data_IF_260177630721
#
_entry.id   IF_260177630721
#
_cell.length_a   1.000
_cell.length_b   1.000
_cell.length_c   1.000
_cell.angle_alpha   90.00
_cell.angle_beta   90.00
_cell.angle_gamma   90.00
#
_symmetry.space_group_name_H-M   'P 1'
#
loop_
_entity.id
_entity.type
_entity.pdbx_description
1 polymer ?
#
# COMPACT_ATOMS: atom_id res chain seq x y z
N UNK A 1 -29.66 5.01 -25.45
CA UNK A 1 -28.28 4.24 -24.30
C UNK A 1 -27.14 4.55 -24.82
N UNK A 2 -26.62 5.61 -24.71
CA UNK A 2 -24.65 6.08 -24.84
C UNK A 2 -23.79 5.46 -24.59
N UNK A 3 -22.85 4.40 -25.10
CA UNK A 3 -21.83 3.91 -24.78
C UNK A 3 -21.27 4.90 -23.96
N UNK A 4 -21.04 4.34 -22.64
CA UNK A 4 -20.12 5.14 -21.55
C UNK A 4 -18.86 4.57 -21.53
N UNK A 5 -18.16 4.66 -22.60
CA UNK A 5 -17.00 3.40 -22.68
C UNK A 5 -15.69 3.90 -23.65
N UNK A 6 -16.27 4.90 -24.41
CA UNK A 6 -14.79 5.26 -25.26
C UNK A 6 -14.45 6.93 -24.91
N UNK A 7 -14.19 6.96 -23.38
CA UNK A 7 -13.70 8.55 -23.12
C UNK A 7 -12.01 7.92 -23.43
N UNK A 8 -11.48 8.30 -24.53
CA UNK A 8 -10.33 8.36 -24.33
C UNK A 8 -9.31 9.31 -23.10
N UNK A 9 -9.15 7.92 -22.32
CA UNK A 9 -8.28 8.32 -21.58
C UNK A 9 -7.19 8.26 -22.06
N UNK A 10 -6.49 9.39 -22.25
CA UNK A 10 -4.95 9.77 -22.07
C UNK A 10 -4.02 9.24 -20.72
N UNK A 11 -3.88 7.89 -21.34
CA UNK A 11 -3.74 7.04 -20.33
C UNK A 11 -2.56 7.00 -20.52
N UNK A 12 -1.32 7.59 -18.89
CA UNK A 12 -0.26 7.34 -18.76
C UNK A 12 0.36 6.44 -19.24
N UNK A 13 1.60 6.24 -20.30
CA UNK A 13 2.47 5.10 -20.73
C UNK A 13 2.58 4.63 -19.24
N UNK A 14 2.35 3.08 -20.03
CA UNK A 14 2.63 1.89 -18.81
C UNK A 14 3.92 2.01 -18.04
N UNK A 15 3.75 1.66 -16.90
CA UNK A 15 4.98 2.02 -16.18
C UNK A 15 5.79 0.71 -16.48
N UNK A 16 6.60 0.99 -16.77
CA UNK A 16 7.86 -0.65 -16.88
C UNK A 16 8.05 -0.96 -15.51
N UNK A 17 7.15 -1.61 -15.41
CA UNK A 17 6.78 -2.74 -13.96
C UNK A 17 6.96 -4.08 -14.22
N UNK A 18 8.12 -4.78 -13.85
CA UNK A 18 8.68 -6.10 -14.27
C UNK A 18 8.14 -7.16 -13.25
N UNK A 19 7.96 -8.59 -13.47
CA UNK A 19 8.07 -9.47 -12.17
C UNK A 19 9.25 -9.72 -12.41
N UNK A 20 10.03 -9.82 -10.60
CA UNK A 20 10.88 -10.20 -10.63
C UNK A 20 11.45 -11.90 -10.68
N UNK A 21 10.76 -12.46 -11.05
CA UNK A 21 10.82 -13.66 -11.02
C UNK A 21 10.39 -14.58 -12.83
N UNK A 22 9.94 -13.72 -13.50
CA UNK A 22 9.62 -13.86 -15.16
C UNK A 22 9.89 -12.66 -15.89
N UNK A 23 10.24 -11.67 -15.30
CA UNK A 23 10.59 -10.72 -16.08
C UNK A 23 9.67 -10.21 -17.20
N UNK A 24 8.05 -10.67 -16.99
CA UNK A 24 7.34 -10.39 -17.42
C UNK A 24 6.66 -8.87 -17.25
N UNK A 25 5.85 -8.33 -17.98
CA UNK A 25 5.35 -7.05 -17.53
C UNK A 25 3.88 -7.29 -16.11
N UNK A 26 3.91 -6.40 -15.18
CA UNK A 26 2.71 -6.69 -14.42
C UNK A 26 1.73 -5.98 -14.61
N UNK A 27 0.60 -5.61 -14.31
CA UNK A 27 -0.39 -5.19 -14.02
C UNK A 27 -0.90 -4.47 -12.65
N UNK A 28 -1.23 -3.07 -12.68
CA UNK A 28 -1.36 -2.70 -11.32
C UNK A 28 -2.71 -3.00 -11.36
N UNK A 29 -3.20 -3.66 -9.99
CA UNK A 29 -4.39 -4.29 -9.71
C UNK A 29 -4.97 -3.35 -8.30
N UNK A 30 -4.23 -2.57 -7.98
CA UNK A 30 -4.73 -1.43 -6.71
C UNK A 30 -4.55 0.07 -6.81
N UNK A 31 -4.82 1.11 -5.83
CA UNK A 31 -4.47 2.52 -5.80
C UNK A 31 -3.35 2.07 -5.20
N UNK A 32 -2.67 3.40 -5.03
CA UNK A 32 -1.10 3.83 -4.76
C UNK A 32 -1.23 4.19 -3.09
N UNK A 33 -0.32 3.57 -2.67
CA UNK A 33 -0.64 3.90 -1.00
C UNK A 33 0.67 4.73 -0.63
N UNK A 34 0.92 5.68 -0.62
CA UNK A 34 2.00 6.53 0.01
C UNK A 34 2.80 6.04 0.79
N UNK A 35 4.18 5.99 1.02
CA UNK A 35 4.69 5.89 2.27
C UNK A 35 4.92 7.16 3.38
N UNK A 36 5.07 6.74 4.28
CA UNK A 36 5.19 7.79 5.24
C UNK A 36 6.10 7.37 6.33
N UNK A 37 7.44 8.24 6.58
CA UNK A 37 8.33 8.17 7.14
C UNK A 37 8.28 8.45 8.99
N UNK A 38 8.22 7.71 9.93
CA UNK A 38 7.84 8.36 11.36
C UNK A 38 9.40 8.06 12.41
N UNK A 39 10.20 7.94 11.73
CA UNK A 39 11.74 7.98 12.24
C UNK A 39 12.66 8.65 11.61
N UNK A 40 13.57 9.38 12.45
CA UNK A 40 14.67 10.60 11.96
C UNK A 40 15.88 9.11 10.95
N UNK A 41 15.76 8.07 11.16
CA UNK A 41 17.05 7.19 10.61
C UNK A 41 16.07 6.77 9.28
N UNK A 42 14.96 6.38 9.00
CA UNK A 42 14.27 6.25 7.65
C UNK A 42 14.26 7.38 7.15
N UNK A 43 14.52 8.99 7.34
CA UNK A 43 14.56 9.97 6.64
C UNK A 43 15.98 10.06 6.52
N UNK A 44 16.90 9.72 7.02
CA UNK A 44 18.35 9.94 6.92
C UNK A 44 19.08 8.78 5.77
N UNK A 45 18.26 7.72 5.68
CA UNK A 45 18.71 6.81 4.68
C UNK A 45 18.44 7.45 3.64
N UNK A 46 16.97 8.10 2.97
CA UNK A 46 16.96 8.93 2.12
C UNK A 46 17.62 10.03 1.67
N UNK A 47 18.99 10.36 2.38
CA UNK A 47 19.93 11.45 2.43
C UNK A 47 19.29 12.64 3.28
N UNK A 48 18.66 13.01 3.83
CA UNK A 48 18.79 13.88 4.76
C UNK A 48 19.89 13.73 6.14
N UNK A 49 20.00 15.11 6.27
CA UNK A 49 21.03 15.40 7.39
C UNK A 49 20.09 14.77 8.97
N UNK A 50 20.76 14.41 9.51
CA UNK A 50 20.08 13.99 10.88
C UNK A 50 19.62 14.85 11.41
N UNK A 51 20.07 16.42 11.69
CA UNK A 51 19.36 17.24 11.84
C UNK A 51 17.78 17.64 11.59
N UNK A 52 17.78 17.69 9.97
CA UNK A 52 16.79 18.10 9.70
C UNK A 52 15.86 17.01 9.79
N UNK A 53 16.37 15.38 9.80
CA UNK A 53 15.09 14.61 9.66
C UNK A 53 14.72 14.55 11.34
N UNK A 54 15.64 14.84 12.42
CA UNK A 54 14.93 14.96 13.66
C UNK A 54 13.61 16.06 14.00
N UNK A 55 14.50 17.08 13.28
CA UNK A 55 13.35 18.25 13.34
C UNK A 55 12.10 18.24 12.50
N UNK A 56 12.08 17.73 11.37
CA UNK A 56 10.83 17.14 11.00
C UNK A 56 9.66 15.95 11.44
N UNK A 57 10.64 14.86 11.97
CA UNK A 57 9.96 14.02 12.75
C UNK A 57 9.35 14.97 14.06
N UNK A 58 9.98 15.53 15.19
CA UNK A 58 9.47 16.21 15.81
C UNK A 58 8.52 17.98 15.65
N UNK A 59 8.56 17.89 14.39
CA UNK A 59 6.87 18.44 14.25
C UNK A 59 6.15 18.16 13.39
N UNK A 60 6.30 17.15 12.61
CA UNK A 60 5.28 16.58 11.66
C UNK A 60 4.48 15.31 12.19
N UNK A 61 5.42 14.12 12.82
CA UNK A 61 5.39 13.34 13.09
C UNK A 61 5.62 11.85 12.32
N UNK A 62 5.08 11.98 11.14
CA UNK A 62 5.04 11.46 10.23
C UNK A 62 4.96 12.62 8.56
N UNK A 63 6.03 11.72 8.07
CA UNK A 63 6.58 12.52 6.81
C UNK A 63 6.25 12.25 5.71
N UNK A 64 5.68 12.31 4.52
CA UNK A 64 5.25 11.82 3.33
C UNK A 64 6.75 11.29 2.83
N UNK A 65 6.81 9.98 2.13
CA UNK A 65 8.07 9.77 1.44
C UNK A 65 7.93 9.82 0.13
N UNK A 66 8.48 11.08 -0.86
CA UNK A 66 8.21 11.29 -2.00
C UNK A 66 9.13 9.75 -2.97
N UNK A 67 8.04 9.63 -4.01
CA UNK A 67 8.91 8.75 -5.00
C UNK A 67 8.73 7.04 -4.25
N UNK A 68 8.07 7.07 -3.02
CA UNK A 68 7.76 5.55 -2.69
C UNK A 68 6.15 5.41 -2.26
N UNK A 69 5.84 4.56 -2.46
CA UNK A 69 4.19 3.70 -2.57
C UNK A 69 4.34 2.17 -2.39
N UNK A 70 3.25 1.80 -1.72
CA UNK A 70 2.87 0.53 -1.91
C UNK A 70 1.79 0.16 -2.89
N UNK A 71 2.05 -0.66 -3.63
CA UNK A 71 0.96 -0.95 -4.80
C UNK A 71 1.09 -2.64 -5.11
N UNK A 72 -0.28 -3.42 -5.50
CA UNK A 72 -0.18 -4.74 -5.88
C UNK A 72 -0.25 -4.83 -6.84
N UNK A 73 0.49 -5.85 -7.48
CA UNK A 73 0.44 -6.59 -9.09
C UNK A 73 -0.20 -7.37 -9.23
N UNK A 74 -0.86 -7.29 -10.08
CA UNK A 74 -0.73 -8.77 -10.85
C UNK A 74 0.06 -9.34 -12.23
N UNK A 75 0.71 -10.69 -11.97
CA UNK A 75 1.58 -11.20 -12.90
C UNK A 75 0.61 -12.34 -13.59
N UNK A 76 0.35 -12.56 -15.31
CA UNK A 76 -0.30 -13.09 -16.19
C UNK A 76 0.85 -14.84 -15.91
N UNK A 77 2.02 -14.67 -15.56
CA UNK A 77 2.52 -16.09 -15.42
C UNK A 77 2.52 -16.59 -14.10
N UNK A 78 2.65 -15.91 -13.11
CA UNK A 78 2.71 -16.36 -11.78
C UNK A 78 1.43 -16.79 -11.22
N UNK A 79 0.14 -16.35 -12.14
CA UNK A 79 -1.25 -16.17 -12.01
C UNK A 79 -1.66 -16.06 -9.76
N UNK A 80 -1.05 -14.92 -9.45
CA UNK A 80 -1.15 -14.40 -8.25
C UNK A 80 -0.88 -13.21 -8.19
N UNK A 81 -2.12 -12.31 -7.27
CA UNK A 81 -1.31 -10.87 -7.03
C UNK A 81 -0.57 -10.76 -5.98
N UNK A 82 0.54 -9.94 -5.99
CA UNK A 82 1.61 -9.63 -4.99
C UNK A 82 1.71 -7.94 -4.67
N UNK A 83 1.91 -8.38 -3.64
CA UNK A 83 2.18 -6.51 -3.08
C UNK A 83 3.68 -6.37 -3.24
N UNK A 84 4.20 -5.08 -3.49
CA UNK A 84 5.54 -4.52 -3.88
C UNK A 84 5.48 -2.95 -3.11
N UNK A 85 6.57 -2.97 -2.57
CA UNK A 85 7.12 -1.39 -2.50
C UNK A 85 7.95 -0.98 -3.55
N UNK A 86 7.16 -0.08 -4.47
CA UNK A 86 7.53 0.53 -5.44
C UNK A 86 8.50 1.76 -5.15
N UNK A 87 9.57 2.14 -5.19
CA UNK A 87 10.72 3.43 -5.44
C UNK A 87 10.90 3.80 -6.52
N UNK A 88 10.35 5.10 -7.11
CA UNK A 88 10.71 5.67 -8.45
C UNK A 88 12.05 6.78 -8.08
N UNK A 89 13.11 6.20 -9.24
CA UNK A 89 14.41 6.59 -8.68
C UNK A 89 15.07 7.90 -9.44
N UNK A 90 14.49 7.77 -11.34
CA UNK A 90 14.59 8.64 -11.87
C UNK A 90 13.96 8.45 -13.43
N UNK A 91 13.27 9.58 -13.93
CA UNK A 91 12.81 9.26 -15.60
C UNK A 91 11.98 7.98 -15.53
N UNK A 92 11.19 7.41 -14.81
CA UNK A 92 9.98 6.59 -15.04
C UNK A 92 11.05 5.52 -15.03
N UNK A 93 11.98 5.19 -14.67
CA UNK A 93 12.63 4.16 -13.60
C UNK A 93 12.02 3.59 -12.61
N UNK A 94 11.48 2.57 -12.38
CA UNK A 94 11.01 1.94 -11.27
C UNK A 94 11.84 0.83 -10.22
N UNK A 95 11.88 0.51 -8.74
CA UNK A 95 12.15 -0.47 -8.13
C UNK A 95 11.53 -0.99 -7.80
N UNK A 96 11.25 -2.35 -8.05
CA UNK A 96 10.52 -3.01 -7.42
C UNK A 96 10.81 -3.79 -5.91
N UNK A 97 10.34 -4.09 -4.95
CA UNK A 97 10.80 -5.23 -4.11
C UNK A 97 9.14 -5.72 -3.67
N UNK A 98 9.24 -6.98 -2.47
CA UNK A 98 8.30 -7.80 -2.25
C UNK A 98 7.84 -6.84 -1.05
N UNK A 99 6.78 -6.53 -0.79
CA UNK A 99 6.28 -5.65 0.55
C UNK A 99 6.35 -6.22 1.99
N UNK A 100 7.90 -6.50 2.74
CA UNK A 100 7.79 -6.92 4.09
C UNK A 100 6.54 -6.28 4.72
N UNK A 101 6.60 -6.89 5.79
CA UNK A 101 5.22 -6.44 7.06
C UNK A 101 5.75 -5.32 7.54
N UNK A 102 6.85 -5.03 7.85
CA UNK A 102 7.52 -3.62 8.48
C UNK A 102 7.44 -2.11 8.01
N UNK A 103 7.10 -2.61 6.18
CA UNK A 103 6.62 -1.35 5.66
C UNK A 103 5.40 -1.28 5.67
N UNK A 104 4.40 -1.93 6.13
CA UNK A 104 3.28 -1.93 5.93
C UNK A 104 2.21 -1.03 7.18
N UNK A 105 3.25 -0.60 8.15
CA UNK A 105 3.44 0.30 9.15
C UNK A 105 3.50 1.64 9.09
N UNK A 106 4.11 2.17 7.93
CA UNK A 106 4.58 3.25 7.67
C UNK A 106 3.67 3.88 6.55
N UNK A 107 2.61 2.87 6.10
CA UNK A 107 1.24 3.63 4.83
C UNK A 107 -0.11 3.24 5.75
N UNK A 108 -0.71 3.99 5.44
CA UNK A 108 -2.36 4.28 6.00
C UNK A 108 -3.53 3.73 4.66
N UNK A 109 -4.77 3.89 5.09
CA UNK A 109 -5.37 3.52 4.13
C UNK A 109 -5.21 1.86 3.52
N UNK A 110 -4.47 1.33 3.81
CA UNK A 110 -4.68 0.23 3.06
C UNK A 110 -4.13 -1.31 4.32
N UNK A 111 -5.57 -2.25 3.78
CA UNK A 111 -5.12 -3.39 4.41
C UNK A 111 -3.93 -4.17 4.70
N UNK A 112 -3.04 -5.08 5.41
CA UNK A 112 -1.83 -5.32 5.65
C UNK A 112 -3.03 -7.06 4.90
N UNK A 113 -2.27 -7.58 3.85
CA UNK A 113 -3.32 -8.93 3.15
C UNK A 113 -2.85 -9.74 4.63
N UNK A 114 -1.81 -10.34 5.23
CA UNK A 114 -1.25 -10.91 6.37
C UNK A 114 -1.99 -10.36 7.29
N UNK A 115 -3.19 -9.61 7.89
CA UNK A 115 -3.86 -8.81 8.79
C UNK A 115 -2.94 -8.22 9.70
N UNK A 116 -4.04 -7.70 10.73
CA UNK A 116 -2.94 -7.07 12.59
C UNK A 116 -2.66 -8.21 12.72
N UNK A 117 -1.29 -8.57 13.18
CA UNK A 117 -1.02 -9.08 14.12
C UNK A 117 -1.51 -9.09 15.75
N UNK A 118 -2.12 -8.27 15.74
CA UNK A 118 -2.59 -7.85 17.38
C UNK A 118 -3.82 -8.51 17.30
N UNK A 119 -4.75 -8.45 16.27
CA UNK A 119 -5.98 -9.00 16.34
C UNK A 119 -6.14 -10.28 16.19
N UNK A 120 -6.57 -10.93 17.14
CA UNK A 120 -7.37 -12.43 17.11
C UNK A 120 -7.79 -12.87 15.97
N UNK A 121 -7.47 -14.42 15.84
CA UNK A 121 -7.99 -15.26 14.22
C UNK A 121 -9.46 -15.00 14.65
N UNK A 122 -10.34 -14.63 16.14
CA UNK A 122 -11.38 -14.91 15.92
C UNK A 122 -11.97 -13.27 15.83
N UNK A 123 -11.53 -12.49 15.99
CA UNK A 123 -11.71 -10.75 15.65
C UNK A 123 -11.74 -10.42 14.14
N UNK A 124 -10.87 -11.22 13.75
CA UNK A 124 -10.59 -10.93 12.35
C UNK A 124 -11.68 -11.51 11.18
N UNK A 125 -12.28 -12.70 11.86
CA UNK A 125 -13.37 -13.50 11.37
C UNK A 125 -14.53 -12.81 11.52
N UNK A 126 -15.01 -12.92 12.48
CA UNK A 126 -16.23 -11.88 12.92
C UNK A 126 -16.30 -10.30 12.26
N UNK A 127 -15.18 -9.68 12.47
CA UNK A 127 -15.03 -7.99 11.73
C UNK A 127 -15.47 -8.01 10.13
N UNK A 128 -15.80 -9.33 9.62
CA UNK A 128 -16.40 -9.71 7.85
C UNK A 128 -17.64 -9.94 7.98
N UNK A 129 -18.20 -10.21 9.24
CA UNK A 129 -19.33 -10.56 9.34
C UNK A 129 -20.24 -9.02 9.59
N UNK A 130 -20.10 -7.93 10.58
CA UNK A 130 -20.32 -6.95 10.48
C UNK A 130 -21.61 -6.00 9.52
N UNK A 131 -21.38 -6.58 8.64
CA UNK A 131 -21.79 -5.91 7.30
C UNK A 131 -23.00 -7.00 7.13
N UNK A 132 -23.46 -7.73 7.74
CA UNK A 132 -24.89 -8.77 7.80
C UNK A 132 -25.10 -9.25 9.14
N UNK A 133 -26.30 -8.09 9.66
CA UNK A 133 -27.36 -8.52 10.43
C UNK A 133 -27.05 -9.08 11.88
N UNK A 134 -26.67 -7.91 12.79
CA UNK A 134 -26.82 -7.84 14.30
C UNK A 134 -26.79 -6.22 14.87
N UNK A 135 -28.38 -6.14 14.20
CA UNK A 135 -28.95 -4.88 15.30
C UNK A 135 -29.92 -5.89 16.16
N UNK A 136 -30.15 -7.03 15.98
CA UNK A 136 -31.18 -7.64 16.83
C UNK A 136 -30.98 -8.43 18.06
N UNK A 137 -29.72 -7.95 18.84
CA UNK A 137 -29.50 -9.33 20.05
C UNK A 137 -28.60 -8.24 21.00
N UNK A 138 -29.54 -7.00 21.70
CA UNK A 138 -29.23 -6.65 22.91
C UNK A 138 -30.74 -6.31 23.42
N UNK A 139 -31.01 -7.49 24.14
CA UNK A 139 -32.16 -7.65 24.89
C UNK A 139 -31.74 -7.03 26.67
N UNK A 140 -31.79 -6.07 27.28
CA UNK A 140 -31.15 -5.71 28.20
C UNK A 140 -32.40 -6.35 29.12
N UNK A 141 -32.25 -7.56 29.82
CA UNK A 141 -32.90 -7.99 31.02
C UNK A 141 -32.95 -7.13 32.30
N UNK A 142 -34.00 -6.49 32.62
CA UNK A 142 -34.09 -5.56 33.75
C UNK A 142 -34.77 -5.93 34.93
#
# INVERSE_FOLDING_TARGET
>A
MQRRCDRNRKRSKRRAIYCPIHGGYMDSVSQKYRMFADQPSQLQQRGLSRRAASLLIANKTAVPVEGEWLEAFWCEECQQKNWYHVRQCSDRTYEISLAPRELWQQVTGVIDPHGNPSVGEFTRKNAKQVSLHTLNAFHCVG
#
